data_IF_654635226561
#
_entry.id   IF_654635226561
#
_cell.length_a   1.000
_cell.length_b   1.000
_cell.length_c   1.000
_cell.angle_alpha   90.00
_cell.angle_beta   90.00
_cell.angle_gamma   90.00
#
_symmetry.space_group_name_H-M   'P 1'
#
loop_
_entity.id
_entity.type
_entity.pdbx_description
1 polymer ?
#
# COMPACT_ATOMS: atom_id res chain seq x y z
N UNK A 1 11.49 -24.47 31.68
CA UNK A 1 10.57 -23.92 30.87
C UNK A 1 9.39 -23.85 30.49
N UNK A 2 8.05 -23.41 30.60
CA UNK A 2 7.35 -23.34 30.48
C UNK A 2 7.12 -23.81 28.96
N UNK A 3 6.24 -24.62 28.02
CA UNK A 3 6.22 -25.01 26.61
C UNK A 3 5.14 -23.82 26.37
N UNK A 4 6.20 -22.90 25.89
CA UNK A 4 5.55 -21.55 25.31
C UNK A 4 5.00 -22.14 23.92
N UNK A 5 3.61 -22.01 23.62
CA UNK A 5 3.07 -22.94 22.79
C UNK A 5 3.45 -21.23 21.48
N UNK A 6 3.44 -21.43 19.76
CA UNK A 6 2.96 -20.71 18.87
C UNK A 6 2.62 -20.62 18.36
N UNK A 7 2.33 -19.94 17.27
CA UNK A 7 1.41 -19.45 16.46
C UNK A 7 2.00 -18.93 15.21
N UNK A 8 1.43 -19.44 14.04
CA UNK A 8 2.24 -18.68 12.54
C UNK A 8 1.71 -17.51 11.96
N UNK A 9 2.51 -16.79 11.98
CA UNK A 9 2.19 -15.30 11.05
C UNK A 9 2.43 -15.52 9.62
N UNK A 10 1.88 -15.14 8.72
CA UNK A 10 2.56 -15.90 7.29
C UNK A 10 1.64 -14.03 6.78
N UNK A 11 2.62 -13.43 6.02
CA UNK A 11 2.43 -11.97 5.10
C UNK A 11 3.06 -12.10 3.62
N UNK A 12 1.39 -12.73 2.98
CA UNK A 12 1.45 -12.95 1.33
C UNK A 12 2.20 -11.99 0.64
N UNK A 13 1.75 -10.68 1.14
CA UNK A 13 2.18 -9.14 0.14
C UNK A 13 3.06 -8.93 0.16
N UNK A 14 4.43 -9.71 1.08
CA UNK A 14 5.86 -9.59 1.82
C UNK A 14 6.43 -10.44 1.09
N UNK A 15 5.69 -11.89 1.18
CA UNK A 15 7.43 -12.82 0.82
C UNK A 15 7.79 -13.80 2.64
N UNK A 16 6.97 -13.83 3.29
CA UNK A 16 7.40 -14.19 4.53
C UNK A 16 6.22 -14.28 5.34
N UNK A 17 7.06 -15.63 6.53
CA UNK A 17 6.15 -16.65 7.48
C UNK A 17 7.03 -16.67 8.69
N UNK A 18 6.92 -16.82 10.10
CA UNK A 18 7.68 -17.02 11.07
C UNK A 18 6.59 -16.96 12.59
N UNK A 19 7.36 -18.01 13.35
CA UNK A 19 6.48 -18.52 14.52
C UNK A 19 6.60 -17.26 15.62
N UNK A 20 5.22 -16.96 16.06
CA UNK A 20 5.20 -16.05 17.48
C UNK A 20 4.66 -16.44 18.69
N UNK A 21 4.84 -16.39 19.79
CA UNK A 21 3.91 -16.68 20.86
C UNK A 21 2.63 -16.61 20.32
N UNK A 22 1.38 -17.56 20.96
CA UNK A 22 0.46 -17.68 20.37
C UNK A 22 -0.54 -16.21 21.22
N UNK A 23 -0.39 -16.29 22.59
CA UNK A 23 -0.50 -15.27 23.45
C UNK A 23 -0.43 -13.69 23.22
N UNK A 24 0.28 -13.69 22.14
CA UNK A 24 0.78 -11.94 21.76
C UNK A 24 -0.09 -11.09 20.78
N UNK A 25 -0.01 -10.32 21.08
CA UNK A 25 -0.93 -9.03 20.25
C UNK A 25 0.00 -8.91 18.84
N UNK A 26 -0.79 -9.13 17.90
CA UNK A 26 -0.05 -8.81 16.86
C UNK A 26 -0.88 -7.47 16.23
N UNK A 27 0.13 -6.55 15.65
CA UNK A 27 -0.14 -4.77 15.27
C UNK A 27 0.54 -4.84 13.99
N UNK A 28 0.02 -5.05 12.88
CA UNK A 28 0.03 -4.69 11.18
C UNK A 28 -0.01 -3.59 10.69
N UNK A 29 1.24 -3.04 10.04
CA UNK A 29 1.18 -1.39 9.02
C UNK A 29 1.52 -0.54 10.35
N UNK A 30 2.03 -0.55 11.63
CA UNK A 30 2.05 0.74 12.21
C UNK A 30 3.51 1.26 11.33
N UNK A 31 3.39 2.90 11.61
CA UNK A 31 4.34 3.51 11.07
C UNK A 31 5.58 3.30 10.85
N UNK A 32 6.09 2.57 11.77
CA UNK A 32 8.20 1.85 11.74
C UNK A 32 8.01 0.81 11.37
N UNK A 33 6.55 -0.26 11.18
CA UNK A 33 7.02 -1.79 11.27
C UNK A 33 5.75 -2.64 10.70
N UNK A 34 6.07 -3.42 10.05
CA UNK A 34 5.40 -4.23 8.74
C UNK A 34 4.57 -4.54 9.91
N UNK A 35 4.94 -5.60 10.81
CA UNK A 35 4.33 -6.29 11.85
C UNK A 35 4.86 -6.36 13.22
N UNK A 36 4.31 -6.00 14.68
CA UNK A 36 4.83 -6.03 15.96
C UNK A 36 4.57 -6.95 16.42
N UNK A 37 4.59 -7.99 17.06
CA UNK A 37 4.10 -8.97 18.72
C UNK A 37 4.77 -8.58 19.42
N UNK A 38 3.90 -8.07 20.40
CA UNK A 38 3.70 -7.78 21.71
C UNK A 38 3.23 -8.29 22.75
N UNK A 39 3.65 -8.36 24.00
CA UNK A 39 3.64 -9.24 25.33
C UNK A 39 2.23 -8.64 25.89
N UNK A 40 1.87 -7.50 25.81
CA UNK A 40 0.94 -6.85 26.12
C UNK A 40 0.50 -5.53 25.84
N UNK A 41 -0.82 -4.81 26.18
CA UNK A 41 -0.96 -3.58 25.22
C UNK A 41 0.01 -2.49 26.09
N UNK A 42 0.65 -2.54 27.02
CA UNK A 42 1.27 -1.65 27.36
C UNK A 42 2.84 -1.24 26.66
N UNK A 43 3.30 -0.08 26.82
CA UNK A 43 3.84 0.73 25.71
C UNK A 43 5.33 -0.02 26.18
N UNK A 44 5.67 -0.09 27.19
CA UNK A 44 6.80 -0.80 27.83
C UNK A 44 7.12 -2.30 27.27
N UNK A 45 5.97 -2.90 27.10
CA UNK A 45 6.03 -4.41 26.97
C UNK A 45 6.75 -4.40 25.83
N UNK A 46 7.70 -5.41 26.01
CA UNK A 46 8.59 -6.29 25.19
C UNK A 46 7.78 -6.53 23.78
N UNK A 47 9.02 -6.43 22.59
CA UNK A 47 7.98 -5.89 21.57
C UNK A 47 8.99 -7.05 20.75
N UNK A 48 8.90 -7.26 19.35
CA UNK A 48 9.39 -8.31 18.08
C UNK A 48 9.09 -7.39 17.38
N UNK A 49 9.53 -6.63 15.97
CA UNK A 49 9.27 -6.01 15.16
C UNK A 49 9.52 -6.87 13.67
N UNK A 50 9.31 -6.84 13.20
CA UNK A 50 9.48 -6.97 11.37
C UNK A 50 9.67 -5.68 10.74
N UNK A 51 10.73 -5.61 10.02
CA UNK A 51 10.34 -4.01 9.09
C UNK A 51 11.40 -4.83 7.90
N UNK A 52 10.87 -4.60 6.89
CA UNK A 52 11.27 -4.22 5.51
C UNK A 52 11.63 -3.42 4.62
N UNK A 53 12.60 -2.83 4.45
CA UNK A 53 12.93 -1.56 3.53
C UNK A 53 13.61 -1.68 2.64
N UNK A 54 13.28 -1.40 1.34
CA UNK A 54 14.01 -1.51 -0.10
C UNK A 54 14.88 -0.23 -0.10
N UNK A 55 16.31 -0.65 -0.76
CA UNK A 55 17.75 -0.28 -0.67
C UNK A 55 17.72 0.59 -1.72
N UNK A 56 16.55 0.66 -2.59
CA UNK A 56 16.96 0.78 -4.38
C UNK A 56 16.86 2.50 -4.59
N UNK A 57 17.95 2.41 -4.46
CA UNK A 57 18.65 4.14 -4.80
C UNK A 57 19.41 4.63 -3.47
N UNK A 58 19.54 3.91 -2.29
CA UNK A 58 19.72 4.51 -0.95
C UNK A 58 21.26 4.70 -1.00
N UNK A 59 22.10 4.10 -1.92
CA UNK A 59 23.76 4.41 -2.56
C UNK A 59 24.39 4.78 -3.76
N UNK A 60 23.10 5.38 -4.56
CA UNK A 60 22.94 5.64 -6.32
C UNK A 60 22.39 4.60 -6.70
N UNK A 61 22.12 4.97 -8.09
CA UNK A 61 21.14 4.59 -9.13
C UNK A 61 21.82 2.91 -9.20
N UNK A 62 23.25 2.40 -9.61
CA UNK A 62 23.61 1.49 -9.91
C UNK A 62 24.39 0.22 -8.68
N UNK A 63 25.02 1.32 -7.16
CA UNK A 63 25.04 0.81 -5.86
C UNK A 63 24.03 -0.56 -5.36
N UNK A 64 24.56 -1.26 -4.94
CA UNK A 64 24.10 -2.70 -4.12
C UNK A 64 24.53 -2.40 -2.74
N UNK A 65 23.84 -2.38 -1.67
CA UNK A 65 23.99 -1.96 -0.31
C UNK A 65 24.57 -3.64 -0.01
N UNK A 66 26.03 -3.57 0.58
CA UNK A 66 25.83 -4.94 1.10
C UNK A 66 25.92 -4.84 2.68
N UNK A 67 26.09 -6.17 3.51
CA UNK A 67 25.68 -6.32 4.50
C UNK A 67 26.27 -5.48 5.80
N UNK A 68 28.06 -5.65 5.58
CA UNK A 68 28.91 -4.66 6.07
C UNK A 68 28.11 -3.42 5.76
N UNK A 69 28.46 -2.87 4.96
CA UNK A 69 27.72 -1.42 4.59
C UNK A 69 26.63 -0.75 5.52
N UNK A 70 25.56 -1.58 5.91
CA UNK A 70 24.28 -1.56 6.33
C UNK A 70 24.68 -1.49 7.76
N UNK A 71 25.55 -2.34 8.15
CA UNK A 71 25.97 -2.69 9.99
C UNK A 71 26.45 -1.01 10.01
N UNK A 72 27.58 -0.80 9.26
CA UNK A 72 28.43 0.09 9.43
C UNK A 72 27.57 1.63 9.39
N UNK A 73 26.37 1.73 8.54
CA UNK A 73 25.87 3.03 8.74
C UNK A 73 24.62 2.64 9.73
N UNK A 74 23.92 1.49 10.27
CA UNK A 74 23.01 1.14 11.74
C UNK A 74 24.01 1.76 12.59
N UNK A 75 25.43 1.13 12.78
CA UNK A 75 26.32 1.67 14.47
C UNK A 75 26.00 3.06 14.16
N UNK A 76 26.31 4.25 12.90
CA UNK A 76 26.43 5.54 13.10
C UNK A 76 24.89 6.38 13.65
N UNK A 77 23.91 5.34 12.84
CA UNK A 77 22.99 5.95 13.18
C UNK A 77 22.47 5.82 14.97
N UNK A 78 22.80 4.29 15.32
CA UNK A 78 22.51 4.56 16.79
C UNK A 78 23.65 5.23 18.15
N UNK A 79 24.95 5.54 17.44
CA UNK A 79 25.69 6.45 17.85
C UNK A 79 25.30 7.76 17.79
N UNK A 80 24.24 8.41 17.16
CA UNK A 80 24.01 9.44 17.49
C UNK A 80 23.00 9.91 18.40
N UNK A 81 22.41 8.87 19.21
CA UNK A 81 21.34 8.64 19.71
C UNK A 81 21.63 8.22 21.22
N UNK A 82 23.27 8.43 21.37
CA UNK A 82 24.21 8.38 22.86
C UNK A 82 23.54 6.50 23.03
N UNK A 83 23.46 5.50 21.77
CA UNK A 83 23.54 4.06 22.25
C UNK A 83 24.54 3.90 22.89
N UNK A 84 24.77 2.94 24.10
CA UNK A 84 26.13 2.73 24.52
C UNK A 84 26.06 0.35 24.71
N UNK A 85 26.60 -0.06 25.18
CA UNK A 85 26.83 -1.43 25.30
C UNK A 85 26.93 -2.18 23.68
N UNK A 86 27.44 -1.37 22.59
CA UNK A 86 26.93 -1.97 21.06
C UNK A 86 27.74 -3.11 20.84
N UNK A 87 27.74 -4.01 20.61
CA UNK A 87 27.55 -6.02 20.44
C UNK A 87 26.94 -5.85 18.99
N UNK A 88 28.09 -6.79 18.49
CA UNK A 88 27.19 -6.70 17.17
C UNK A 88 28.34 -8.02 16.88
N UNK A 89 27.39 -9.03 15.25
CA UNK A 89 28.21 -10.35 15.29
C UNK A 89 27.70 -10.47 14.02
N UNK A 90 27.63 -12.07 13.52
CA UNK A 90 27.02 -12.65 12.85
C UNK A 90 25.92 -13.82 13.32
N UNK A 91 24.72 -13.65 12.70
CA UNK A 91 23.07 -14.91 13.42
C UNK A 91 22.78 -15.67 11.94
N UNK A 92 21.70 -16.37 12.55
CA UNK A 92 20.92 -16.78 11.08
C UNK A 92 19.68 -16.29 11.26
N UNK A 93 18.96 -15.66 10.46
CA UNK A 93 17.32 -15.17 10.12
C UNK A 93 16.82 -16.36 8.69
N UNK A 94 16.22 -17.81 9.12
CA UNK A 94 15.77 -18.88 8.76
C UNK A 94 17.13 -19.63 8.22
N UNK A 95 17.04 -19.77 6.76
CA UNK A 95 18.03 -20.09 5.94
C UNK A 95 19.08 -19.24 5.80
N UNK A 96 19.13 -17.64 5.64
CA UNK A 96 19.57 -16.58 5.55
C UNK A 96 20.72 -16.59 6.63
N UNK A 97 21.96 -16.26 6.01
CA UNK A 97 23.48 -15.72 6.50
C UNK A 97 23.03 -14.40 6.97
N UNK A 98 22.68 -13.97 8.33
CA UNK A 98 22.85 -12.37 9.17
C UNK A 98 23.70 -11.87 9.33
N UNK A 99 23.41 -10.63 10.19
CA UNK A 99 24.15 -10.07 10.92
C UNK A 99 23.22 -9.25 12.04
N UNK A 100 23.51 -9.19 13.42
CA UNK A 100 23.15 -9.15 14.35
C UNK A 100 23.61 -7.43 15.11
N UNK A 101 22.75 -6.30 15.57
CA UNK A 101 23.27 -5.71 16.26
C UNK A 101 22.60 -5.58 17.79
N UNK A 102 23.44 -5.37 19.21
CA UNK A 102 23.02 -5.09 20.09
C UNK A 102 23.41 -3.69 20.92
N UNK A 103 22.23 -3.08 21.53
CA UNK A 103 22.68 -1.87 22.05
C UNK A 103 21.61 -1.39 23.12
N UNK A 104 21.87 -1.04 24.02
CA UNK A 104 21.61 0.16 25.14
C UNK A 104 21.07 1.40 24.78
N UNK A 105 19.66 2.20 25.07
CA UNK A 105 20.19 3.46 24.55
C UNK A 105 19.27 3.93 25.90
N UNK A 106 20.11 4.65 26.47
CA UNK A 106 20.09 5.27 28.10
C UNK A 106 18.66 6.27 28.27
N UNK A 107 18.30 6.84 27.08
CA UNK A 107 17.73 8.06 27.33
C UNK A 107 16.27 7.42 27.12
N UNK A 108 15.99 6.41 26.22
CA UNK A 108 14.67 5.32 26.60
C UNK A 108 14.24 4.91 27.47
N UNK A 109 15.52 3.91 28.03
CA UNK A 109 16.05 3.05 29.15
C UNK A 109 15.77 1.80 28.54
N UNK A 110 15.69 1.68 27.30
CA UNK A 110 15.45 -0.21 26.75
C UNK A 110 16.80 -0.58 26.08
N UNK A 111 16.83 -1.49 26.22
CA UNK A 111 18.02 -2.31 25.01
C UNK A 111 17.07 -3.03 23.94
N UNK A 112 18.13 -2.84 22.94
CA UNK A 112 17.60 -3.51 21.63
C UNK A 112 18.59 -4.56 21.35
N UNK A 113 17.70 -5.51 20.17
CA UNK A 113 18.39 -6.43 19.21
C UNK A 113 18.14 -6.40 18.16
N UNK A 114 18.63 -6.38 17.19
CA UNK A 114 17.88 -6.31 15.69
C UNK A 114 19.11 -7.47 14.88
N UNK A 115 18.49 -7.97 14.45
CA UNK A 115 18.82 -9.34 13.17
C UNK A 115 18.66 -9.29 11.96
N UNK A 116 19.18 -8.93 11.14
CA UNK A 116 18.91 -8.28 9.51
C UNK A 116 20.06 -9.19 8.74
N UNK A 117 19.15 -9.26 7.38
CA UNK A 117 19.74 -9.89 6.44
C UNK A 117 19.26 -8.70 5.00
N UNK A 118 19.68 -9.03 3.83
CA UNK A 118 20.12 -8.26 2.50
C UNK A 118 19.50 -9.75 1.77
N UNK A 119 17.89 -9.38 0.72
CA UNK A 119 17.52 -9.98 -0.36
C UNK A 119 17.44 -9.32 -1.32
N UNK A 120 17.27 -9.54 -2.48
CA UNK A 120 16.55 -9.04 -3.89
C UNK A 120 16.24 -7.16 -3.34
N UNK A 121 17.32 -6.74 -2.65
CA UNK A 121 17.48 -5.34 -2.73
C UNK A 121 16.48 -4.93 -1.38
N UNK A 122 16.30 -5.83 -0.70
CA UNK A 122 15.43 -5.88 0.16
C UNK A 122 16.09 -5.90 1.87
N UNK A 123 16.00 -4.91 3.11
CA UNK A 123 16.46 -5.79 3.65
C UNK A 123 15.32 -5.80 4.85
N UNK A 124 15.37 -7.10 5.59
CA UNK A 124 14.74 -8.13 6.40
C UNK A 124 15.44 -8.06 8.09
N UNK A 125 14.56 -6.93 8.75
CA UNK A 125 15.01 -6.61 10.14
C UNK A 125 13.76 -7.38 11.07
N UNK A 126 14.45 -7.81 11.80
CA UNK A 126 13.73 -8.84 12.98
C UNK A 126 14.42 -7.88 14.02
N UNK A 127 13.41 -7.23 14.97
CA UNK A 127 13.87 -6.45 16.55
C UNK A 127 13.23 -6.54 17.31
N UNK A 128 14.09 -6.99 18.36
CA UNK A 128 13.66 -7.11 19.77
C UNK A 128 13.83 -6.00 20.37
N UNK A 129 12.81 -5.54 21.17
CA UNK A 129 13.08 -4.04 21.99
C UNK A 129 12.24 -4.47 23.79
N UNK A 130 13.31 -3.99 24.93
CA UNK A 130 13.03 -4.51 26.09
C UNK A 130 13.35 -3.41 26.76
N UNK A 131 13.02 -3.26 28.14
CA UNK A 131 13.49 -2.56 29.32
C UNK A 131 14.58 -3.84 29.47
N UNK A 132 15.74 -2.80 29.93
CA UNK A 132 16.85 -3.74 30.23
C UNK A 132 16.74 -4.64 31.56
N UNK A 133 16.12 -4.56 32.36
CA UNK A 133 16.05 -5.84 33.13
C UNK A 133 15.36 -6.84 32.74
N UNK A 134 14.72 -6.74 32.32
CA UNK A 134 13.58 -8.21 31.53
C UNK A 134 14.28 -8.21 29.76
N UNK A 135 15.33 -7.63 29.15
CA UNK A 135 16.13 -7.66 27.93
C UNK A 135 16.21 -9.46 27.86
N UNK A 136 16.68 -10.27 28.53
CA UNK A 136 17.29 -11.53 28.37
C UNK A 136 16.06 -12.66 28.84
N UNK A 137 14.99 -12.05 29.34
CA UNK A 137 13.79 -12.75 29.29
C UNK A 137 13.27 -13.01 27.91
N UNK A 138 13.01 -12.62 27.22
CA UNK A 138 12.67 -12.47 25.98
C UNK A 138 13.31 -13.13 24.74
N UNK A 139 14.38 -13.07 24.64
CA UNK A 139 15.80 -13.25 23.42
C UNK A 139 15.31 -14.73 23.07
N UNK A 140 15.24 -16.33 23.65
CA UNK A 140 14.87 -17.16 23.58
C UNK A 140 13.47 -16.82 22.18
N UNK A 141 12.51 -15.92 22.59
CA UNK A 141 10.92 -15.78 21.63
C UNK A 141 11.98 -14.86 20.46
N UNK A 142 12.45 -13.94 20.39
CA UNK A 142 13.28 -13.57 19.21
C UNK A 142 14.39 -14.51 18.23
N UNK A 143 14.96 -15.54 19.02
CA UNK A 143 15.90 -16.60 18.42
C UNK A 143 14.47 -17.75 18.26
N UNK A 144 13.64 -17.79 18.26
CA UNK A 144 12.80 -18.36 17.74
C UNK A 144 11.99 -18.35 16.12
N UNK A 145 12.13 -16.63 16.52
CA UNK A 145 11.15 -15.98 15.26
C UNK A 145 12.30 -15.90 14.34
N UNK A 146 13.01 -15.51 14.42
CA UNK A 146 14.89 -16.09 13.34
C UNK A 146 15.10 -17.22 13.37
N UNK A 147 14.22 -18.15 13.78
CA UNK A 147 14.73 -20.00 13.15
C UNK A 147 13.93 -20.17 12.19
N UNK A 148 12.65 -19.51 12.78
CA UNK A 148 11.06 -20.31 12.56
C UNK A 148 11.23 -19.23 11.19
N UNK A 149 11.82 -17.97 10.75
CA UNK A 149 11.44 -17.45 9.74
C UNK A 149 11.70 -17.46 8.78
N UNK A 150 10.69 -17.99 7.29
CA UNK A 150 11.21 -18.27 5.84
C UNK A 150 10.27 -17.13 5.05
N UNK A 151 11.48 -16.70 4.05
CA UNK A 151 11.05 -16.37 3.02
C UNK A 151 10.09 -16.86 1.77
N UNK A 152 9.60 -16.65 1.32
CA UNK A 152 8.76 -17.28 -0.44
C UNK A 152 8.50 -15.98 -1.31
N UNK A 153 8.03 -16.03 -2.04
CA UNK A 153 7.20 -15.27 -3.28
C UNK A 153 6.39 -14.33 -2.81
N UNK A 154 6.32 -12.97 -2.59
CA UNK A 154 5.23 -12.39 -1.86
C UNK A 154 4.29 -12.69 -3.34
N UNK A 155 3.14 -12.65 -2.69
CA UNK A 155 1.57 -12.56 -3.79
C UNK A 155 0.61 -11.91 -3.36
N UNK A 156 -0.49 -11.47 -4.00
CA UNK A 156 -0.82 -10.44 -4.41
C UNK A 156 -0.20 -8.89 -4.08
N UNK A 157 -1.51 -8.05 -4.51
CA UNK A 157 -0.63 -6.26 -4.82
C UNK A 157 -0.56 -6.17 -3.22
N UNK A 158 0.26 -5.02 -2.94
CA UNK A 158 -0.30 -4.22 -1.87
C UNK A 158 -0.57 -2.71 -2.21
N UNK A 159 -0.80 -2.22 -3.66
CA UNK A 159 -0.96 -1.25 -4.34
C UNK A 159 -1.04 -1.66 -5.91
N UNK A 160 -2.03 -0.56 -6.42
CA UNK A 160 -1.74 -0.96 -7.75
C UNK A 160 -2.65 0.24 -8.38
N UNK A 161 -2.08 0.67 -9.91
CA UNK A 161 -2.83 1.74 -10.74
C UNK A 161 -3.63 1.17 -11.70
N UNK A 162 -4.99 1.52 -11.60
CA UNK A 162 -5.88 0.89 -12.10
C UNK A 162 -6.41 1.61 -13.54
N UNK A 163 -6.45 1.12 -15.27
CA UNK A 163 -6.59 1.87 -16.22
C UNK A 163 -8.24 1.20 -16.37
N UNK A 164 -8.67 2.53 -16.92
CA UNK A 164 -10.68 2.18 -17.39
C UNK A 164 -10.73 1.57 -18.97
N UNK A 165 -11.57 1.02 -19.18
CA UNK A 165 -11.49 0.18 -20.15
C UNK A 165 -13.56 1.14 -20.41
N UNK A 166 -14.18 1.90 -21.26
CA UNK A 166 -14.75 1.67 -21.59
C UNK A 166 -15.67 1.61 -23.09
N UNK A 167 -16.51 0.83 -23.31
CA UNK A 167 -17.25 0.27 -24.59
C UNK A 167 -18.68 0.33 -24.52
N UNK A 168 -19.27 -0.16 -25.50
CA UNK A 168 -20.92 -0.63 -25.54
C UNK A 168 -21.02 -1.51 -26.42
N UNK A 169 -22.34 -1.76 -26.48
CA UNK A 169 -22.88 -3.16 -27.38
C UNK A 169 -23.98 -2.90 -27.10
N UNK A 170 -24.42 -3.07 -28.77
CA UNK A 170 -26.26 -2.71 -29.28
C UNK A 170 -26.67 -3.75 -28.49
N UNK A 171 -28.17 -3.55 -27.68
CA UNK A 171 -29.23 -4.72 -27.11
C UNK A 171 -30.03 -4.63 -28.21
N UNK A 172 -30.89 -5.09 -28.27
CA UNK A 172 -32.49 -5.26 -29.04
C UNK A 172 -33.46 -4.06 -29.06
N UNK A 173 -32.97 -3.16 -28.00
CA UNK A 173 -33.90 -2.05 -27.88
C UNK A 173 -33.04 -0.75 -27.99
N UNK A 174 -31.57 -0.99 -27.35
CA UNK A 174 -30.94 0.18 -26.92
C UNK A 174 -29.51 -0.33 -27.22
N UNK A 175 -28.85 1.00 -26.55
CA UNK A 175 -27.21 0.70 -26.35
C UNK A 175 -26.79 0.49 -24.91
N UNK A 176 -26.57 -0.48 -24.85
CA UNK A 176 -25.75 -0.38 -23.34
C UNK A 176 -24.09 -0.46 -23.26
N UNK A 177 -23.85 1.09 -22.71
CA UNK A 177 -22.63 1.36 -22.18
C UNK A 177 -21.92 0.08 -20.91
N UNK A 178 -20.66 -0.26 -21.17
CA UNK A 178 -19.91 -0.55 -19.95
C UNK A 178 -18.77 -0.41 -19.84
N UNK A 179 -18.58 0.02 -18.60
CA UNK A 179 -16.79 0.43 -17.84
C UNK A 179 -16.63 -0.32 -16.85
N UNK A 180 -15.04 -0.92 -17.04
CA UNK A 180 -14.26 -1.90 -16.26
C UNK A 180 -12.99 -0.92 -15.99
N UNK A 181 -12.49 -1.65 -14.91
CA UNK A 181 -11.14 -1.31 -14.26
C UNK A 181 -9.96 -2.35 -14.18
N UNK A 182 -8.61 -2.20 -15.16
CA UNK A 182 -7.80 -3.48 -15.13
C UNK A 182 -6.12 -2.85 -14.76
N UNK A 183 -5.66 -3.60 -14.29
CA UNK A 183 -4.46 -2.80 -13.58
C UNK A 183 -3.38 -2.52 -14.65
N UNK A 184 -2.40 -1.79 -14.82
CA UNK A 184 -2.07 -0.75 -15.84
C UNK A 184 -0.46 -1.74 -16.61
N UNK A 185 -0.40 -2.32 -15.85
CA UNK A 185 0.71 -3.40 -15.83
C UNK A 185 0.53 -4.43 -16.75
N UNK A 186 -0.76 -5.04 -16.89
CA UNK A 186 -1.25 -5.98 -16.95
C UNK A 186 -1.16 -6.28 -19.14
N UNK A 187 -0.82 -7.35 -19.29
CA UNK A 187 -1.09 -7.23 -20.93
C UNK A 187 -1.92 -7.58 -21.67
N UNK A 188 -2.45 -6.89 -22.38
CA UNK A 188 -3.72 -7.59 -23.60
C UNK A 188 -3.06 -8.54 -24.08
N UNK A 189 -3.81 -9.67 -24.05
CA UNK A 189 -3.24 -10.90 -25.14
C UNK A 189 -4.11 -10.58 -26.40
N UNK A 190 -4.83 -10.10 -26.90
CA UNK A 190 -5.96 -10.35 -27.88
C UNK A 190 -6.24 -9.27 -27.81
N UNK A 191 -6.07 -8.38 -29.67
CA UNK A 191 -6.77 -7.22 -29.92
C UNK A 191 -8.33 -7.58 -30.00
N UNK A 192 -9.48 -6.76 -29.39
CA UNK A 192 -10.35 -6.51 -29.49
C UNK A 192 -11.29 -7.23 -30.89
N UNK A 193 -11.46 -8.68 -29.96
CA UNK A 193 -12.32 -9.78 -31.42
C UNK A 193 -13.60 -9.48 -31.18
N UNK A 194 -14.55 -8.36 -32.08
CA UNK A 194 -15.56 -8.62 -32.35
C UNK A 194 -16.18 -10.24 -33.43
N UNK A 195 -16.74 -10.61 -33.03
CA UNK A 195 -17.16 -11.91 -33.87
C UNK A 195 -18.37 -11.66 -33.23
N UNK A 196 -18.73 -10.96 -34.27
CA UNK A 196 -20.39 -10.24 -34.16
C UNK A 196 -20.77 -10.04 -33.28
N UNK A 197 -22.23 -11.10 -32.02
CA UNK A 197 -22.55 -10.17 -31.14
C UNK A 197 -21.78 -10.40 -29.71
N UNK A 198 -20.24 -10.90 -29.92
CA UNK A 198 -19.79 -11.40 -29.04
C UNK A 198 -18.37 -10.43 -28.80
N UNK A 199 -18.23 -9.64 -27.94
CA UNK A 199 -17.08 -8.63 -27.29
C UNK A 199 -15.96 -9.78 -26.84
N UNK A 200 -14.81 -10.21 -26.64
CA UNK A 200 -14.09 -10.67 -25.88
C UNK A 200 -13.21 -9.90 -25.43
N UNK A 201 -12.23 -9.47 -24.71
CA UNK A 201 -10.81 -9.32 -24.18
C UNK A 201 -10.03 -9.92 -22.64
N UNK A 202 -8.88 -10.54 -22.84
CA UNK A 202 -8.25 -10.86 -21.89
C UNK A 202 -6.84 -10.35 -21.67
N UNK A 203 -6.44 -10.02 -20.57
CA UNK A 203 -5.79 -9.17 -19.86
C UNK A 203 -5.16 -10.92 -18.72
N UNK A 204 -3.57 -10.50 -19.12
CA UNK A 204 -2.76 -11.19 -18.17
C UNK A 204 -1.52 -10.64 -17.39
N UNK A 205 -1.22 -11.61 -16.04
CA UNK A 205 0.12 -11.06 -15.50
C UNK A 205 1.00 -12.54 -15.30
N UNK A 206 1.94 -12.89 -16.33
CA UNK A 206 2.45 -13.92 -16.41
C UNK A 206 3.55 -14.11 -15.25
N UNK A 207 3.93 -12.96 -14.69
CA UNK A 207 4.62 -13.01 -13.01
C UNK A 207 3.64 -13.45 -12.20
N UNK A 208 2.25 -13.15 -11.80
CA UNK A 208 1.81 -13.56 -11.15
C UNK A 208 0.47 -14.97 -11.70
N UNK A 209 0.68 -15.79 -12.60
CA UNK A 209 0.16 -16.60 -13.55
C UNK A 209 -1.57 -16.06 -13.16
N UNK A 210 -1.62 -14.35 -13.55
CA UNK A 210 -3.09 -14.30 -13.16
C UNK A 210 -3.73 -13.94 -14.91
N UNK A 211 -4.78 -14.13 -15.02
CA UNK A 211 -5.87 -13.61 -16.08
C UNK A 211 -7.55 -12.98 -15.51
N UNK A 212 -7.36 -12.12 -16.43
CA UNK A 212 -8.86 -11.45 -16.31
C UNK A 212 -9.27 -11.99 -17.71
N UNK A 213 -10.14 -12.46 -18.12
CA UNK A 213 -11.05 -12.38 -19.02
C UNK A 213 -12.50 -11.46 -19.21
N UNK A 214 -12.77 -10.76 -20.45
CA UNK A 214 -14.25 -10.11 -19.73
C UNK A 214 -14.79 -10.61 -21.10
N UNK A 215 -16.18 -10.59 -21.21
CA UNK A 215 -16.95 -11.34 -22.39
C UNK A 215 -17.62 -11.08 -22.11
N UNK A 216 -18.47 -9.57 -23.15
CA UNK A 216 -19.76 -8.96 -23.04
C UNK A 216 -20.60 -9.73 -24.86
N UNK A 217 -21.92 -10.26 -24.13
CA UNK A 217 -22.51 -10.61 -25.28
C UNK A 217 -24.40 -10.48 -25.12
N UNK A 218 -24.42 -10.61 -25.92
CA UNK A 218 -26.09 -9.92 -26.93
C UNK A 218 -26.66 -11.38 -26.75
N UNK A 219 -27.48 -12.06 -25.87
CA UNK A 219 -28.40 -13.19 -26.01
C UNK A 219 -29.42 -12.98 -26.38
N UNK A 220 -30.51 -13.84 -26.97
CA UNK A 220 -31.78 -14.22 -27.38
C UNK A 220 -32.63 -13.65 -26.36
N UNK A 221 -33.58 -12.76 -25.95
CA UNK A 221 -34.53 -12.81 -24.73
C UNK A 221 -34.91 -14.01 -24.38
N UNK A 222 -35.38 -14.84 -24.85
CA UNK A 222 -35.58 -16.29 -24.08
C UNK A 222 -34.69 -16.74 -23.12
N UNK A 223 -33.52 -15.90 -23.20
CA UNK A 223 -32.86 -16.45 -21.98
C UNK A 223 -32.23 -15.75 -20.84
N UNK A 224 -32.90 -14.28 -20.91
CA UNK A 224 -32.79 -13.16 -20.08
C UNK A 224 -33.46 -13.23 -18.61
N UNK A 225 -32.69 -13.53 -17.65
CA UNK A 225 -32.92 -13.86 -16.27
C UNK A 225 -33.28 -12.05 -15.94
N UNK A 226 -34.42 -11.68 -15.51
CA UNK A 226 -34.62 -10.30 -15.01
C UNK A 226 -33.89 -9.71 -14.16
N UNK A 227 -32.74 -10.51 -13.77
CA UNK A 227 -32.11 -10.07 -12.40
C UNK A 227 -30.83 -9.16 -12.53
N UNK A 228 -31.29 -7.41 -12.54
CA UNK A 228 -30.24 -6.92 -12.41
C UNK A 228 -29.44 -6.72 -11.34
N UNK A 229 -29.26 -8.37 -10.03
CA UNK A 229 -28.18 -8.58 -9.69
C UNK A 229 -27.71 -9.56 -9.84
N UNK A 230 -25.75 -9.10 -9.92
CA UNK A 230 -24.71 -9.57 -10.18
C UNK A 230 -24.63 -11.09 -9.30
N UNK A 231 -24.28 -11.97 -10.24
CA UNK A 231 -24.06 -13.63 -9.33
C UNK A 231 -22.69 -13.82 -9.33
N UNK A 232 -21.80 -13.96 -8.75
CA UNK A 232 -20.63 -14.01 -7.94
C UNK A 232 -20.91 -15.88 -7.92
N UNK A 233 -19.61 -16.95 -8.59
CA UNK A 233 -19.60 -18.22 -7.88
C UNK A 233 -18.21 -18.61 -8.66
N UNK A 234 -17.86 -19.69 -8.11
CA UNK A 234 -16.45 -20.06 -8.07
C UNK A 234 -16.16 -21.44 -8.45
N UNK A 235 -14.97 -21.61 -9.67
CA UNK A 235 -14.49 -23.22 -9.83
C UNK A 235 -13.62 -23.15 -9.60
N UNK A 236 -13.07 -24.32 -9.61
CA UNK A 236 -11.47 -24.94 -9.80
C UNK A 236 -11.31 -25.87 -10.69
N UNK A 237 -10.42 -25.54 -11.86
CA UNK A 237 -10.08 -26.21 -12.67
C UNK A 237 -8.47 -26.31 -12.92
N UNK A 238 -7.62 -27.83 -13.20
CA UNK A 238 -6.36 -27.89 -13.67
C UNK A 238 -5.79 -27.37 -12.62
N UNK A 239 -5.47 -26.94 -10.74
CA UNK A 239 -5.12 -26.30 -10.31
C UNK A 239 -5.21 -24.56 -10.46
N UNK A 240 -6.46 -24.08 -10.87
CA UNK A 240 -6.45 -22.75 -10.87
C UNK A 240 -8.04 -22.51 -10.36
N UNK A 241 -7.61 -21.59 -9.58
CA UNK A 241 -8.90 -21.10 -8.90
C UNK A 241 -9.56 -20.08 -10.01
N UNK A 242 -10.87 -19.87 -10.17
CA UNK A 242 -11.73 -18.98 -11.43
C UNK A 242 -12.56 -18.13 -10.51
N UNK A 243 -12.41 -17.36 -9.98
CA UNK A 243 -13.71 -16.34 -9.31
C UNK A 243 -14.39 -15.73 -10.70
N UNK A 244 -15.61 -15.95 -10.79
CA UNK A 244 -16.85 -15.66 -11.98
C UNK A 244 -17.54 -14.55 -11.23
N UNK A 245 -18.31 -13.33 -12.01
CA UNK A 245 -19.09 -12.52 -11.92
C UNK A 245 -19.83 -11.99 -13.31
N UNK A 246 -21.17 -12.83 -13.40
CA UNK A 246 -21.87 -12.25 -13.91
C UNK A 246 -23.11 -11.40 -13.95
N UNK A 247 -23.62 -10.27 -14.73
CA UNK A 247 -24.28 -9.72 -14.84
C UNK A 247 -25.55 -9.80 -16.08
N UNK A 248 -26.30 -9.75 -15.92
CA UNK A 248 -27.40 -9.63 -16.78
C UNK A 248 -28.16 -7.70 -17.00
N UNK A 249 -27.80 -7.05 -17.65
CA UNK A 249 -28.87 -6.10 -18.08
C UNK A 249 -30.00 -6.02 -19.44
N UNK A 250 -30.63 -6.25 -19.72
CA UNK A 250 -31.88 -6.82 -20.59
C UNK A 250 -31.37 -8.05 -21.31
N UNK A 251 -31.42 -7.84 -22.50
CA UNK A 251 -30.84 -8.84 -23.08
C UNK A 251 -29.02 -9.02 -23.19
N UNK A 252 -28.15 -8.24 -22.68
CA UNK A 252 -26.60 -8.28 -22.50
C UNK A 252 -26.14 -8.88 -21.10
N UNK A 253 -25.59 -9.64 -21.15
CA UNK A 253 -24.96 -10.95 -20.35
C UNK A 253 -23.45 -9.92 -20.70
N UNK A 254 -22.92 -9.73 -19.04
CA UNK A 254 -21.31 -9.38 -19.48
C UNK A 254 -21.25 -10.30 -18.07
N UNK A 255 -19.57 -11.17 -18.61
CA UNK A 255 -18.95 -12.22 -17.31
C UNK A 255 -17.52 -11.63 -17.47
N UNK A 256 -17.35 -11.26 -15.93
CA UNK A 256 -16.08 -11.26 -15.47
C UNK A 256 -15.72 -12.98 -15.10
N UNK A 257 -14.00 -13.27 -15.58
CA UNK A 257 -13.57 -14.59 -15.00
C UNK A 257 -12.20 -14.16 -14.62
N UNK A 258 -12.05 -14.25 -13.50
CA UNK A 258 -10.62 -13.90 -13.27
C UNK A 258 -9.86 -15.17 -12.59
N UNK A 259 -8.86 -15.62 -12.70
CA UNK A 259 -8.36 -16.86 -12.65
C UNK A 259 -6.90 -16.71 -11.76
N UNK A 260 -6.51 -17.71 -11.12
CA UNK A 260 -5.22 -17.23 -10.12
C UNK A 260 -4.71 -18.73 -9.95
N UNK A 261 -3.64 -19.03 -9.19
CA UNK A 261 -3.36 -20.42 -8.54
C UNK A 261 -4.58 -20.56 -7.31
N UNK A 262 -4.64 -22.07 -7.13
CA UNK A 262 -5.38 -22.26 -6.08
C UNK A 262 -4.73 -21.84 -4.80
N UNK A 263 -3.64 -21.99 -4.82
CA UNK A 263 -2.80 -21.74 -3.15
C UNK A 263 -3.07 -20.40 -3.22
N UNK A 264 -3.04 -19.38 -4.07
CA UNK A 264 -3.38 -17.92 -3.82
C UNK A 264 -4.52 -17.34 -4.07
N UNK A 265 -5.75 -17.51 -4.08
CA UNK A 265 -6.88 -17.18 -3.54
C UNK A 265 -7.14 -16.25 -2.15
N UNK A 266 -6.38 -16.40 -1.48
CA UNK A 266 -6.72 -15.54 -0.47
C UNK A 266 -5.57 -13.95 -0.62
N UNK A 267 -4.88 -14.04 -1.28
CA UNK A 267 -3.98 -13.32 -1.87
C UNK A 267 -4.43 -11.99 -2.84
N UNK A 268 -5.33 -12.81 -3.83
CA UNK A 268 -6.07 -12.00 -5.10
C UNK A 268 -7.30 -12.06 -5.16
N UNK A 269 -8.13 -12.63 -4.08
CA UNK A 269 -9.92 -12.22 -3.69
C UNK A 269 -9.42 -10.64 -3.87
N UNK A 270 -8.89 -10.13 -2.83
CA UNK A 270 -9.10 -8.62 -2.94
C UNK A 270 -9.26 -7.57 -4.23
N UNK A 271 -8.14 -8.30 -5.23
CA UNK A 271 -8.19 -7.56 -6.45
C UNK A 271 -9.31 -7.67 -7.24
N UNK A 272 -10.09 -9.17 -7.26
CA UNK A 272 -11.22 -9.46 -8.07
C UNK A 272 -12.45 -8.52 -7.36
N UNK A 273 -12.49 -8.92 -6.36
CA UNK A 273 -13.21 -7.96 -5.38
C UNK A 273 -13.58 -5.97 -6.17
N UNK A 274 -11.89 -5.76 -5.77
CA UNK A 274 -12.06 -4.42 -7.18
C UNK A 274 -12.83 -4.10 -8.25
N UNK A 275 -12.41 -5.36 -9.05
CA UNK A 275 -12.93 -5.63 -10.60
C UNK A 275 -14.53 -5.06 -10.17
N UNK A 276 -15.27 -5.91 -9.49
CA UNK A 276 -16.35 -6.01 -9.49
C UNK A 276 -17.32 -4.63 -9.01
N UNK A 277 -16.48 -4.43 -7.71
CA UNK A 277 -17.04 -3.05 -7.34
C UNK A 277 -16.99 -1.79 -8.37
N UNK A 278 -15.75 -1.58 -9.02
CA UNK A 278 -15.66 -0.86 -10.54
C UNK A 278 -16.44 -0.96 -11.57
N UNK A 279 -17.31 -2.29 -12.24
CA UNK A 279 -17.55 -2.26 -12.96
C UNK A 279 -19.10 -1.88 -13.23
N UNK A 280 -19.25 -0.96 -13.99
CA UNK A 280 -20.18 -0.14 -14.80
C UNK A 280 -21.06 -0.81 -15.64
N UNK A 281 -22.41 -0.84 -15.52
CA UNK A 281 -22.98 -0.76 -16.54
C UNK A 281 -24.24 -0.29 -16.82
N UNK A 282 -24.41 0.59 -17.65
CA UNK A 282 -25.64 1.24 -17.86
C UNK A 282 -26.17 1.97 -19.61
N UNK A 283 -27.44 2.17 -19.41
CA UNK A 283 -28.21 2.51 -20.73
C UNK A 283 -27.63 4.24 -21.43
N UNK A 284 -27.30 4.46 -20.12
CA UNK A 284 -26.69 6.02 -20.72
C UNK A 284 -24.70 6.07 -21.11
N UNK A 285 -24.79 7.24 -21.54
CA UNK A 285 -23.51 7.08 -21.84
C UNK A 285 -22.23 7.09 -21.14
N UNK A 286 -21.33 6.52 -21.04
CA UNK A 286 -20.25 6.51 -20.53
C UNK A 286 -19.33 7.33 -20.84
N UNK A 287 -19.00 8.42 -19.86
CA UNK A 287 -17.64 8.78 -20.46
C UNK A 287 -15.89 8.05 -19.93
N UNK A 288 -15.28 7.98 -20.52
CA UNK A 288 -14.14 7.57 -20.41
C UNK A 288 -13.61 8.71 -19.18
N UNK A 289 -13.05 8.04 -18.22
CA UNK A 289 -12.67 8.68 -16.60
C UNK A 289 -11.53 9.36 -17.30
N UNK A 290 -10.98 10.56 -17.28
CA UNK A 290 -9.79 11.16 -16.93
C UNK A 290 -8.65 11.01 -16.62
N UNK A 291 -8.59 10.69 -15.20
CA UNK A 291 -8.20 9.98 -14.30
C UNK A 291 -7.96 8.33 -14.49
N UNK A 292 -6.61 7.99 -13.72
CA UNK A 292 -6.30 6.29 -13.19
C UNK A 292 -7.08 6.08 -11.83
N UNK A 293 -7.07 4.80 -11.37
CA UNK A 293 -7.34 4.43 -9.76
C UNK A 293 -6.28 3.99 -9.32
N UNK A 294 -6.27 4.88 -8.01
CA UNK A 294 -4.47 4.15 -7.69
C UNK A 294 -5.30 3.63 -6.30
N UNK A 295 -5.31 2.08 -6.17
CA UNK A 295 -5.61 1.45 -5.11
C UNK A 295 -4.45 0.99 -4.31
N UNK A 296 -4.59 1.24 -2.90
CA UNK A 296 -3.73 0.81 -1.41
C UNK A 296 -4.82 -0.31 -0.96
N UNK A 297 -4.40 -1.65 -1.33
CA UNK A 297 -5.27 -2.79 -0.86
C UNK A 297 -4.88 -2.96 0.43
N UNK A 298 -3.34 -2.82 0.93
CA UNK A 298 -3.70 -2.38 2.69
C UNK A 298 -4.80 -1.83 3.54
N UNK A 299 -4.52 -0.42 3.38
CA UNK A 299 -5.10 0.31 4.02
C UNK A 299 -6.55 0.54 3.27
N UNK A 300 -6.86 0.06 2.73
CA UNK A 300 -8.05 -0.35 1.61
C UNK A 300 -8.79 0.96 1.08
N UNK A 301 -7.95 2.06 0.34
CA UNK A 301 -8.59 2.83 0.12
C UNK A 301 -8.41 2.63 -1.76
N UNK A 302 -8.76 4.02 -2.51
CA UNK A 302 -8.48 4.26 -3.33
C UNK A 302 -8.50 6.20 -3.47
N UNK A 303 -8.30 6.41 -4.68
CA UNK A 303 -7.67 8.05 -5.13
C UNK A 303 -8.04 8.25 -6.66
N UNK A 304 -8.61 8.75 -7.12
CA UNK A 304 -7.90 9.06 -8.69
C UNK A 304 -6.91 9.93 -8.88
N UNK A 305 -6.05 9.45 -9.81
CA UNK A 305 -4.73 10.01 -9.91
C UNK A 305 -4.70 10.39 -11.54
N UNK A 306 -3.96 11.82 -11.87
CA UNK A 306 -4.05 12.05 -13.19
C UNK A 306 -2.82 10.48 -14.09
N UNK A 307 -3.80 10.48 -15.45
CA UNK A 307 -2.68 9.56 -16.20
C UNK A 307 -1.54 9.84 -16.18
N UNK A 308 -1.18 10.75 -16.36
CA UNK A 308 0.47 10.94 -16.07
C UNK A 308 1.42 10.73 -14.72
N UNK A 309 0.55 10.70 -13.79
CA UNK A 309 1.25 10.26 -12.67
C UNK A 309 1.97 9.21 -12.77
N UNK A 310 2.79 8.46 -12.10
CA UNK A 310 3.67 6.94 -11.55
C UNK A 310 3.77 7.52 -10.12
N UNK A 311 4.04 6.20 -9.57
CA UNK A 311 4.45 6.46 -7.94
C UNK A 311 6.06 6.12 -8.16
N UNK A 312 6.70 7.03 -7.56
CA UNK A 312 7.68 6.76 -7.20
C UNK A 312 8.70 5.43 -6.42
N UNK A 313 9.02 4.75 -6.98
CA UNK A 313 9.78 3.34 -6.38
C UNK A 313 10.68 4.03 -5.33
N UNK A 314 11.58 4.47 -5.25
CA UNK A 314 12.78 4.73 -4.29
C UNK A 314 12.01 5.63 -3.35
N UNK A 315 11.28 6.76 -3.47
CA UNK A 315 11.04 7.56 -2.01
C UNK A 315 9.80 6.97 -1.36
N UNK A 316 8.91 5.79 -1.81
CA UNK A 316 7.40 5.29 -1.60
C UNK A 316 7.98 4.51 -0.58
N UNK A 317 7.38 4.58 0.73
CA UNK A 317 7.10 3.39 1.37
C UNK A 317 5.76 2.64 1.99
N UNK A 318 5.38 1.74 2.73
CA UNK A 318 4.45 1.50 2.89
C UNK A 318 3.36 2.70 3.30
N UNK A 319 3.82 3.29 4.09
CA UNK A 319 3.22 4.58 4.80
C UNK A 319 3.39 5.64 4.62
N UNK A 320 3.74 5.82 3.02
CA UNK A 320 3.94 7.37 2.66
C UNK A 320 4.32 6.78 1.06
N UNK A 321 3.31 6.99 0.10
CA UNK A 321 3.00 7.05 -1.16
C UNK A 321 3.34 8.45 -2.39
N UNK A 322 4.71 8.23 -2.68
CA UNK A 322 5.28 9.39 -3.59
C UNK A 322 4.64 8.97 -4.76
N UNK A 323 4.35 9.95 -5.64
CA UNK A 323 3.90 10.08 -7.06
C UNK A 323 4.93 11.63 -7.90
N UNK A 324 4.69 11.11 -9.14
CA UNK A 324 5.91 11.85 -9.71
C UNK A 324 4.80 12.20 -10.63
N UNK A 325 4.70 13.31 -11.10
CA UNK A 325 3.79 13.72 -12.47
C UNK A 325 5.17 13.54 -13.50
N UNK A 326 5.01 12.78 -14.69
CA UNK A 326 5.78 12.86 -16.14
C UNK A 326 6.11 14.05 -16.74
N UNK A 327 5.14 15.01 -16.97
CA UNK A 327 5.13 16.00 -16.72
C UNK A 327 6.43 16.80 -16.47
N UNK A 328 6.47 16.76 -15.05
CA UNK A 328 7.43 17.25 -13.90
C UNK A 328 8.19 16.36 -13.02
N UNK A 329 9.06 15.12 -13.88
CA UNK A 329 9.80 14.10 -13.30
C UNK A 329 10.81 14.55 -11.95
N UNK A 330 11.04 15.47 -12.00
CA UNK A 330 12.00 15.83 -11.06
C UNK A 330 10.77 16.65 -9.97
N UNK A 331 10.28 17.09 -9.77
CA UNK A 331 9.28 17.02 -8.36
C UNK A 331 8.62 15.69 -7.80
N UNK A 332 8.42 15.11 -6.67
CA UNK A 332 7.61 15.00 -5.89
C UNK A 332 6.19 15.05 -5.61
N UNK A 333 5.32 15.16 -6.52
CA UNK A 333 4.27 16.37 -6.87
C UNK A 333 3.27 15.80 -5.47
N UNK A 334 2.88 14.66 -5.41
CA UNK A 334 1.84 14.56 -4.53
C UNK A 334 2.30 12.92 -3.41
N UNK A 335 2.00 13.57 -2.35
CA UNK A 335 2.39 12.13 -1.52
C UNK A 335 1.21 11.85 -0.83
N UNK A 336 0.82 10.87 -0.68
CA UNK A 336 0.21 9.99 0.68
C UNK A 336 0.59 9.46 1.88
N UNK A 337 0.34 9.97 2.82
CA UNK A 337 1.30 9.15 4.01
C UNK A 337 0.20 9.27 4.76
N UNK A 338 -0.46 7.64 5.43
CA UNK A 338 -1.07 7.61 6.44
C UNK A 338 -0.03 6.68 7.55
N UNK A 339 -0.21 7.08 8.72
CA UNK A 339 0.66 6.28 9.84
C UNK A 339 -0.06 6.16 10.61
N UNK A 340 0.30 5.29 11.41
CA UNK A 340 -0.19 4.85 13.02
C UNK A 340 0.11 5.78 13.82
N UNK A 341 -0.41 6.83 14.36
CA UNK A 341 -0.42 7.70 15.55
C UNK A 341 -0.23 7.08 17.01
N UNK A 342 -0.66 5.73 17.04
CA UNK A 342 -0.37 4.91 18.34
C UNK A 342 -1.40 5.18 19.62
N UNK A 343 -1.79 6.11 19.80
CA UNK A 343 -2.63 6.69 20.35
C UNK A 343 -3.99 7.90 19.75
N UNK A 344 -5.38 7.47 20.38
CA UNK A 344 -6.09 8.40 19.47
C UNK A 344 -5.57 9.99 20.02
N UNK A 345 -5.88 10.79 18.95
CA UNK A 345 -5.26 12.23 18.84
C UNK A 345 -6.39 13.04 17.97
N UNK A 346 -7.25 14.40 18.90
CA UNK A 346 -7.89 15.13 17.88
C UNK A 346 -7.21 15.87 16.92
N UNK A 347 -7.90 15.26 15.39
CA UNK A 347 -7.36 16.60 14.53
C UNK A 347 -6.76 17.71 14.64
N UNK A 348 -6.85 18.47 15.35
CA UNK A 348 -5.85 19.96 15.44
C UNK A 348 -4.56 19.64 15.97
N UNK A 349 -5.19 18.46 16.90
CA UNK A 349 -3.18 18.26 17.63
C UNK A 349 -2.21 17.27 16.70
N UNK A 350 -3.37 16.58 15.42
CA UNK A 350 -2.77 16.35 14.13
C UNK A 350 -1.84 17.59 13.11
N UNK A 351 -2.62 18.20 13.31
CA UNK A 351 -2.13 19.41 12.27
C UNK A 351 -1.21 20.04 13.31
N UNK A 352 -1.03 20.53 14.40
CA UNK A 352 0.23 20.75 15.34
C UNK A 352 1.47 19.94 14.87
N UNK A 353 0.97 18.71 14.87
CA UNK A 353 2.01 17.66 14.49
C UNK A 353 2.71 17.79 13.35
N UNK A 354 2.12 18.03 12.14
CA UNK A 354 2.26 18.50 10.62
C UNK A 354 2.99 19.85 10.64
N UNK A 355 2.56 20.97 11.38
CA UNK A 355 2.68 21.87 10.89
C UNK A 355 4.02 22.37 11.38
N UNK A 356 4.66 21.96 12.81
CA UNK A 356 6.26 21.38 13.41
C UNK A 356 6.99 20.92 12.16
N UNK A 357 6.67 19.60 11.92
CA UNK A 357 7.10 19.68 10.45
C UNK A 357 7.54 20.27 9.29
N UNK A 358 6.32 20.76 8.87
CA UNK A 358 6.62 21.50 7.86
C UNK A 358 7.27 22.73 7.80
N UNK A 359 7.51 23.28 9.00
CA UNK A 359 8.32 24.64 9.62
C UNK A 359 10.00 24.23 9.79
N UNK A 360 10.16 22.91 9.65
CA UNK A 360 11.41 22.52 9.53
C UNK A 360 12.07 22.25 8.28
N UNK A 361 10.85 21.78 7.09
CA UNK A 361 11.00 21.18 5.73
C UNK A 361 11.35 22.16 4.89
N UNK A 362 10.63 22.81 5.22
CA UNK A 362 10.13 24.27 4.29
C UNK A 362 10.74 25.69 5.05
N UNK A 363 11.60 26.16 4.52
CA UNK A 363 12.45 27.84 4.89
C UNK A 363 11.47 28.75 4.67
N UNK A 364 10.90 29.73 5.78
CA UNK A 364 10.25 30.29 5.76
C UNK A 364 8.70 30.31 5.58
N UNK A 365 8.27 28.78 5.70
CA UNK A 365 6.88 28.44 6.16
C UNK A 365 5.86 29.18 6.62
N UNK A 366 4.82 29.64 5.65
CA UNK A 366 3.98 30.88 6.25
C UNK A 366 2.60 30.22 5.79
N UNK A 367 2.08 30.03 6.59
CA UNK A 367 0.32 29.57 6.63
C UNK A 367 -0.37 30.93 6.07
N UNK A 368 -0.73 30.77 4.57
CA UNK A 368 -1.64 31.87 3.84
C UNK A 368 -2.96 31.41 3.73
N UNK A 369 -3.55 30.15 4.12
CA UNK A 369 -5.14 29.65 3.99
C UNK A 369 -4.95 28.84 5.43
N UNK A 370 -6.33 28.35 5.72
CA UNK A 370 -6.33 27.32 6.58
C UNK A 370 -8.01 26.78 6.64
N UNK A 371 -8.75 25.87 5.77
CA UNK A 371 -10.19 25.82 5.99
C UNK A 371 -10.59 24.52 6.01
N UNK A 372 -11.91 24.32 7.11
CA UNK A 372 -12.61 23.05 7.14
C UNK A 372 -12.61 22.23 5.72
N UNK A 373 -12.20 21.04 5.97
CA UNK A 373 -12.65 19.98 4.57
C UNK A 373 -12.68 18.95 4.95
N UNK A 374 -13.14 17.98 3.79
CA UNK A 374 -13.27 16.12 3.90
C UNK A 374 -12.50 15.15 2.96
N UNK A 375 -12.19 14.31 3.73
CA UNK A 375 -11.47 13.34 2.91
C UNK A 375 -12.91 12.10 3.52
N UNK A 376 -13.19 11.41 2.00
CA UNK A 376 -13.97 10.63 2.44
C UNK A 376 -15.32 10.81 3.85
N UNK A 377 -15.37 10.29 4.33
CA UNK A 377 -16.85 10.74 5.36
C UNK A 377 -15.56 11.51 6.78
N UNK A 378 -14.43 11.47 6.95
CA UNK A 378 -13.90 11.84 7.79
C UNK A 378 -13.60 13.40 7.53
N UNK A 379 -13.80 13.97 8.83
CA UNK A 379 -13.09 15.35 8.79
C UNK A 379 -12.35 15.80 8.91
N UNK A 380 -11.65 16.91 7.83
CA UNK A 380 -10.01 16.76 7.71
C UNK A 380 -10.18 18.77 7.35
N UNK A 381 -8.67 19.05 7.37
CA UNK A 381 -8.53 20.26 7.37
C UNK A 381 -7.23 20.33 6.47
N UNK A 382 -7.95 21.37 5.21
CA UNK A 382 -7.35 21.97 4.46
C UNK A 382 -5.76 23.23 4.63
N UNK A 383 -5.04 22.60 4.35
CA UNK A 383 -3.82 24.44 4.87
C UNK A 383 -3.00 24.46 3.76
N UNK A 384 -3.17 25.77 3.35
CA UNK A 384 -2.13 26.35 2.19
C UNK A 384 -1.22 27.27 2.82
N UNK A 385 0.39 26.64 2.56
CA UNK A 385 1.61 27.52 2.99
C UNK A 385 2.33 28.06 1.77
N UNK A 386 3.14 28.65 1.76
CA UNK A 386 4.11 28.99 0.85
C UNK A 386 5.23 29.06 2.04
N UNK A 387 6.97 29.26 0.52
CA UNK A 387 7.68 29.50 1.68
C UNK A 387 8.77 28.59 0.70
N UNK A 388 10.16 28.43 0.86
CA UNK A 388 11.39 27.64 -0.05
C UNK A 388 11.65 26.46 -0.07
N UNK A 389 11.75 25.57 -0.98
CA UNK A 389 11.95 24.03 -0.79
C UNK A 389 13.66 23.97 -0.46
N UNK A 390 14.23 23.91 0.52
CA UNK A 390 15.63 24.10 0.04
C UNK A 390 16.02 22.28 -0.94
N UNK A 391 15.35 21.31 -1.25
CA UNK A 391 15.70 20.16 -2.12
C UNK A 391 15.26 20.54 -3.47
N UNK A 392 14.69 21.43 -3.83
CA UNK A 392 14.71 21.59 -4.92
C UNK A 392 15.14 23.39 -5.26
N UNK A 393 15.69 23.82 -4.36
CA UNK A 393 16.11 25.08 -4.03
C UNK A 393 14.79 26.17 -4.85
N UNK A 394 13.80 26.29 -4.49
CA UNK A 394 13.02 27.27 -5.23
C UNK A 394 11.63 27.45 -4.25
N UNK A 395 11.63 28.70 -4.14
CA UNK A 395 9.76 28.97 -3.54
C UNK A 395 8.83 28.04 -3.93
N UNK A 396 8.14 27.41 -3.28
CA UNK A 396 7.32 26.64 -3.39
C UNK A 396 5.47 26.87 -2.87
N UNK A 397 4.87 26.06 -3.24
CA UNK A 397 3.54 26.16 -2.64
C UNK A 397 3.40 24.94 -2.41
N UNK A 398 2.74 24.99 -1.23
CA UNK A 398 2.48 23.15 -0.32
C UNK A 398 0.59 23.60 -0.06
N UNK A 399 -0.10 22.47 -0.70
CA UNK A 399 -1.54 22.18 -0.20
C UNK A 399 -1.23 21.26 0.76
N UNK A 400 -1.59 20.74 1.70
CA UNK A 400 -2.09 19.70 2.75
C UNK A 400 -3.67 19.47 3.16
N UNK A 401 -3.73 18.79 3.07
CA UNK A 401 -4.57 18.00 3.75
C UNK A 401 -5.08 16.54 4.80
N UNK A 402 -5.31 17.16 5.61
CA UNK A 402 -4.78 16.30 7.11
C UNK A 402 -6.43 15.47 7.40
N UNK A 403 -6.34 14.51 8.19
CA UNK A 403 -7.75 13.60 8.39
C UNK A 403 -7.02 12.60 9.48
N UNK A 404 -7.79 12.16 10.75
CA UNK A 404 -7.61 11.63 12.37
C UNK A 404 -8.82 10.53 11.39
N UNK A 405 -8.37 9.11 11.16
CA UNK A 405 -8.79 8.01 10.36
C UNK A 405 -8.74 7.33 11.73
N UNK A 406 -9.92 6.29 11.81
CA UNK A 406 -10.65 5.39 12.85
C UNK A 406 -10.01 5.81 14.55
N UNK A 407 -9.50 6.81 14.09
CA UNK A 407 -9.58 7.57 15.36
C UNK A 407 -7.51 7.22 16.14
N UNK A 408 -6.94 6.51 15.08
CA UNK A 408 -5.56 6.36 15.68
C UNK A 408 -4.47 6.50 14.42
N UNK A 409 -5.01 7.24 13.25
CA UNK A 409 -4.86 6.53 12.17
C UNK A 409 -4.60 8.55 11.40
N UNK A 410 -3.48 9.11 11.31
CA UNK A 410 -3.32 10.10 10.34
C UNK A 410 -2.92 10.02 9.35
N UNK A 411 -4.20 10.53 8.63
CA UNK A 411 -3.96 10.80 6.86
C UNK A 411 -3.80 11.92 6.58
N UNK A 412 -2.48 12.29 5.16
CA UNK A 412 -2.09 13.14 5.04
C UNK A 412 -1.45 13.21 3.46
N UNK A 413 -2.67 14.04 3.00
CA UNK A 413 -2.37 14.32 1.25
C UNK A 413 -2.12 15.33 1.10
N UNK A 414 -0.39 16.23 0.49
CA UNK A 414 0.66 16.68 0.32
C UNK A 414 0.50 16.87 -1.04
N UNK A 415 0.38 18.15 -1.70
CA UNK A 415 1.35 18.75 -2.99
C UNK A 415 2.20 19.60 -2.77
N UNK A 416 3.51 19.55 -3.00
CA UNK A 416 4.45 20.32 -3.42
C UNK A 416 5.20 21.02 -4.58
N UNK A 417 4.69 22.18 -4.85
CA UNK A 417 5.09 22.27 -6.19
C UNK A 417 5.84 23.89 -6.40
N UNK A 418 6.82 24.09 -7.35
CA UNK A 418 7.39 25.53 -7.41
C UNK A 418 6.33 26.71 -7.76
N UNK A 419 6.21 27.51 -7.21
CA UNK A 419 5.42 28.48 -7.66
C UNK A 419 5.11 29.23 -8.72
N UNK A 420 6.13 28.82 -9.72
CA UNK A 420 6.15 29.04 -11.14
C UNK A 420 5.05 28.54 -11.96
N UNK A 421 5.04 27.16 -11.32
CA UNK A 421 4.27 25.67 -12.07
C UNK A 421 2.88 25.44 -11.41
N UNK A 422 2.90 26.01 -10.30
CA UNK A 422 1.63 25.35 -9.48
C UNK A 422 0.31 25.98 -9.84
N UNK A 423 0.13 27.12 -10.24
CA UNK A 423 -1.30 27.37 -10.86
C UNK A 423 -1.91 26.60 -12.10
N UNK A 424 -0.68 26.37 -12.93
CA UNK A 424 -1.05 25.27 -13.86
C UNK A 424 -1.35 24.33 -13.80
N UNK A 425 -0.13 23.58 -13.23
CA UNK A 425 -0.49 21.98 -12.68
C UNK A 425 -1.62 22.05 -11.26
N UNK A 426 -1.78 22.84 -10.78
CA UNK A 426 -2.81 22.15 -9.29
C UNK A 426 -4.58 22.05 -10.00
N UNK A 427 -4.58 22.62 -11.42
CA UNK A 427 -5.89 22.46 -12.09
C UNK A 427 -6.39 21.08 -12.85
N UNK A 428 -4.78 20.26 -12.99
CA UNK A 428 -4.75 19.23 -12.55
C UNK A 428 -4.99 18.10 -11.55
N UNK A 429 -4.65 18.47 -10.84
CA UNK A 429 -4.71 17.97 -9.22
C UNK A 429 -5.57 17.99 -8.38
N UNK A 430 -6.35 19.49 -8.53
CA UNK A 430 -7.27 19.64 -7.38
C UNK A 430 -8.37 18.24 -7.29
N UNK A 431 -8.63 17.91 -8.28
CA UNK A 431 -9.29 16.89 -7.62
C UNK A 431 -9.32 14.88 -6.86
N UNK A 432 -7.59 15.13 -6.96
CA UNK A 432 -7.43 14.14 -5.72
C UNK A 432 -7.41 13.91 -4.67
N UNK A 433 -7.77 15.59 -4.05
CA UNK A 433 -7.60 15.75 -2.59
C UNK A 433 -9.52 15.46 -2.12
N UNK A 434 -10.05 15.52 -3.53
CA UNK A 434 -11.26 15.01 -2.94
C UNK A 434 -11.90 13.43 -3.37
N UNK A 435 -11.19 12.94 -3.64
CA UNK A 435 -11.51 11.48 -4.56
C UNK A 435 -10.61 10.54 -3.66
N UNK A 436 -10.20 11.05 -2.85
CA UNK A 436 -9.93 9.77 -2.03
C UNK A 436 -10.89 8.93 -0.98
N UNK A 437 -11.26 7.68 -1.54
CA UNK A 437 -12.39 6.85 -0.87
C UNK A 437 -12.09 5.77 0.23
N UNK A 438 -12.15 5.47 1.03
CA UNK A 438 -12.10 4.51 1.79
C UNK A 438 -12.76 3.39 1.46
N UNK A 439 -12.58 2.34 1.33
CA UNK A 439 -13.67 0.71 1.15
C UNK A 439 -13.73 -0.13 2.58
N UNK A 440 -14.50 -0.51 2.90
CA UNK A 440 -14.63 -1.19 3.31
C UNK A 440 -14.92 -3.19 2.72
N UNK A 441 -14.24 -3.84 2.90
CA UNK A 441 -15.14 -5.21 2.73
C UNK A 441 -16.26 -4.95 3.46
N UNK A 442 -17.62 -5.17 2.87
CA UNK A 442 -18.54 -4.64 3.90
C UNK A 442 -18.78 -6.29 4.82
N UNK A 443 -19.20 -5.93 6.11
CA UNK A 443 -18.78 -6.67 7.13
C UNK A 443 -19.68 -7.82 7.04
#
# INVERSE_FOLDING_TARGET
>A
MSDTKYSKYISNQYGFELEYPEKWIVKEHSAMYLASFMESKEESAPNINITIQNLEGSIGPDQVMTPKQLLDISIQQIEQINATNIETGSCKIGSNNADFLSYYAPEQKVRNKQCFFIKNNNVFIISYTSSNGNFTKHLPVLEHCCQTFKNFEAKGYKYTQMEAFTSNIKSSTKTIFYQYWVPKNWKSSKPKSKEGKHQFQEYTDSSNNLSLKVEVQQKAAAAAETTNQGKKSNSTTNNKHHFNYDVWVEDVHLSLSFSCLESDVVSWEPLFDRFIADLKIDSSILESPVYDRFYNLIFQYYVHIPQSFAMDPRSSSFSSLIFIDQDFPMYPVFNITLEDLGVPIPLEKYRDILLSFYKSSVENARITNEESARIDNYRALRISMDGRDPEIDKNCKVIIQCAVVKRTKGLLLNVRLPTTIFESAYKKYFYMFHSLVFYNKNN
#
